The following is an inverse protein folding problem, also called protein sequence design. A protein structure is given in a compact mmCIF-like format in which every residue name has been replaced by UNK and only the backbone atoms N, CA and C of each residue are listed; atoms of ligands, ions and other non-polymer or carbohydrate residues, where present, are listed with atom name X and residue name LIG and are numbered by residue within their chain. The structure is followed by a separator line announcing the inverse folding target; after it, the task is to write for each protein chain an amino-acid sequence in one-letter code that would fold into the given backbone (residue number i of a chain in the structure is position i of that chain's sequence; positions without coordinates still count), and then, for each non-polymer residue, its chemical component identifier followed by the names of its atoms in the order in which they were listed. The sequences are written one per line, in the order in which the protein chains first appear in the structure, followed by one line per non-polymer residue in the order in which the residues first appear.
data_IF_189579231315
#
_entry.id   IF_189579231315
#
_cell.length_a   1.000
_cell.length_b   1.000
_cell.length_c   1.000
_cell.angle_alpha   90.00
_cell.angle_beta   90.00
_cell.angle_gamma   90.00
#
_symmetry.space_group_name_H-M   'P 1'
#
loop_
_entity.id
_entity.type
_entity.pdbx_description
1 polymer ?
#
# COMPACT_ATOMS: atom_id res chain seq x y z
N UNK A 1 32.18 16.69 6.28
CA UNK A 1 31.62 15.99 6.37
C UNK A 1 30.00 16.00 7.36
N UNK A 2 30.14 16.66 8.36
CA UNK A 2 28.84 16.75 9.53
C UNK A 2 27.68 17.55 8.53
N UNK A 3 28.16 18.78 7.75
CA UNK A 3 27.36 19.68 7.06
C UNK A 3 26.68 18.80 6.02
N UNK A 4 27.25 18.56 5.45
CA UNK A 4 26.57 17.18 4.39
C UNK A 4 25.61 15.87 4.91
N UNK A 5 26.02 15.25 6.14
CA UNK A 5 24.79 14.34 6.64
C UNK A 5 24.23 15.36 7.30
N UNK A 6 23.56 16.77 8.14
CA UNK A 6 23.07 17.39 8.16
C UNK A 6 22.22 17.77 7.56
N UNK A 7 22.18 17.66 5.93
CA UNK A 7 21.39 18.43 5.16
C UNK A 7 20.84 17.31 4.35
N UNK A 8 21.61 16.21 4.50
CA UNK A 8 21.20 15.00 4.21
C UNK A 8 19.33 14.58 5.25
N UNK A 9 20.00 14.61 6.85
CA UNK A 9 19.31 14.80 7.59
C UNK A 9 17.85 15.68 7.11
N UNK A 10 17.81 16.41 6.82
CA UNK A 10 17.01 17.77 6.78
C UNK A 10 16.14 16.97 5.35
N UNK A 11 16.78 16.78 4.69
CA UNK A 11 15.86 16.31 3.17
C UNK A 11 14.86 14.96 3.49
N UNK A 12 15.83 13.65 4.22
CA UNK A 12 14.93 12.40 4.29
C UNK A 12 13.96 13.06 5.37
N UNK A 13 13.85 13.60 6.58
CA UNK A 13 12.58 13.88 7.85
C UNK A 13 12.05 14.72 6.88
N UNK A 14 12.07 15.45 5.68
CA UNK A 14 11.03 16.01 5.12
C UNK A 14 10.34 15.19 3.75
N UNK A 15 11.02 13.84 3.69
CA UNK A 15 10.87 12.79 2.60
C UNK A 15 9.82 12.23 3.41
N UNK A 16 10.13 11.31 4.77
CA UNK A 16 9.07 10.78 5.98
C UNK A 16 8.11 11.65 5.73
N UNK A 17 8.38 12.93 6.67
CA UNK A 17 6.36 13.58 6.77
C UNK A 17 6.03 13.02 5.68
N UNK A 18 6.70 13.84 4.90
CA UNK A 18 5.29 13.81 3.26
C UNK A 18 4.73 12.26 2.99
N UNK A 19 5.89 10.98 3.24
CA UNK A 19 5.15 9.76 2.91
C UNK A 19 4.14 9.13 4.15
N UNK A 20 4.27 10.01 5.38
CA UNK A 20 3.23 9.96 6.44
C UNK A 20 1.75 10.12 6.26
N UNK A 21 2.17 11.21 6.01
CA UNK A 21 0.63 11.86 5.09
C UNK A 21 -0.13 11.58 3.81
N UNK A 22 0.74 11.23 3.33
CA UNK A 22 0.78 9.95 1.99
C UNK A 22 -0.06 8.71 2.43
N UNK A 23 0.99 7.76 3.21
CA UNK A 23 0.44 6.72 3.59
C UNK A 23 -1.11 6.50 4.64
N UNK A 24 -1.13 7.77 5.29
CA UNK A 24 -2.18 8.21 6.41
C UNK A 24 -3.61 8.16 5.30
N UNK A 25 -3.25 9.27 4.24
CA UNK A 25 -4.48 9.57 3.50
C UNK A 25 -5.11 8.64 2.62
N UNK A 26 -3.85 7.44 2.38
CA UNK A 26 -4.55 6.10 1.62
C UNK A 26 -6.01 5.47 2.76
N UNK A 27 -5.90 5.19 3.78
CA UNK A 27 -7.07 4.22 4.42
C UNK A 27 -8.24 5.02 4.04
N UNK A 28 -8.27 6.08 4.71
CA UNK A 28 -9.54 6.91 4.41
C UNK A 28 -10.12 6.93 3.03
N UNK A 29 -9.34 7.06 1.99
CA UNK A 29 -9.64 6.74 0.26
C UNK A 29 -9.87 5.26 -0.12
N UNK A 30 -9.24 3.66 0.94
CA UNK A 30 -9.79 3.37 0.80
C UNK A 30 -11.12 2.63 1.11
N UNK A 31 -11.08 3.63 2.44
CA UNK A 31 -12.44 3.36 3.05
C UNK A 31 -13.67 4.01 2.44
N UNK A 32 -13.14 5.76 1.92
CA UNK A 32 -14.36 5.90 1.07
C UNK A 32 -14.60 5.12 -0.38
N UNK A 33 -13.83 4.34 -0.72
CA UNK A 33 -14.19 3.21 -2.04
C UNK A 33 -15.00 2.11 -1.58
N UNK A 34 -14.59 1.61 -0.41
CA UNK A 34 -15.28 0.36 -0.03
C UNK A 34 -16.80 0.60 0.39
N UNK A 35 -17.07 1.97 1.53
CA UNK A 35 -18.05 2.60 1.93
C UNK A 35 -18.96 2.84 0.35
N UNK A 36 -18.24 3.60 -0.91
CA UNK A 36 -19.26 3.59 -1.95
C UNK A 36 -19.83 2.68 -2.36
N UNK A 37 -18.89 1.40 -2.49
CA UNK A 37 -19.12 0.42 -3.15
C UNK A 37 -20.41 -0.36 -2.55
N UNK A 38 -20.17 -0.75 -1.52
CA UNK A 38 -20.79 -1.32 -0.31
C UNK A 38 -22.48 -0.69 -0.24
N UNK A 39 -22.20 0.96 -0.19
CA UNK A 39 -23.75 1.57 -0.10
C UNK A 39 -24.47 1.26 -1.66
N UNK A 40 -23.70 1.53 -2.91
CA UNK A 40 -24.07 1.50 -4.03
C UNK A 40 -24.56 0.00 -4.29
N UNK A 41 -24.59 -0.99 -3.34
CA UNK A 41 -25.00 -2.45 -3.11
C UNK A 41 -26.17 -2.56 -2.87
N UNK A 42 -26.07 -1.89 -1.47
CA UNK A 42 -27.56 -1.81 -1.05
C UNK A 42 -28.19 -0.68 -1.04
N UNK A 43 -27.92 0.05 -1.68
CA UNK A 43 -29.09 1.20 -2.02
C UNK A 43 -29.84 1.14 -2.78
N UNK A 44 -29.63 0.23 -3.92
CA UNK A 44 -30.38 -0.44 -4.87
C UNK A 44 -31.53 -1.10 -4.47
N UNK A 45 -33.23 -0.74 -4.96
CA UNK A 45 -34.73 -1.41 -4.86
C UNK A 45 -34.63 -2.45 -5.54
N UNK A 46 -35.26 -3.14 -4.95
CA UNK A 46 -35.17 -4.61 -5.77
C UNK A 46 -35.96 -4.60 -7.03
N UNK A 47 -36.87 -3.51 -7.41
CA UNK A 47 -37.22 -3.36 -8.92
C UNK A 47 -36.03 -2.67 -10.02
N UNK A 48 -34.80 -2.28 -9.25
CA UNK A 48 -34.24 -1.71 -10.12
C UNK A 48 -32.65 -2.87 -9.99
N UNK A 49 -32.20 -3.46 -8.98
CA UNK A 49 -31.55 -4.52 -9.66
C UNK A 49 -31.06 -5.31 -11.05
N UNK A 50 -32.58 -5.60 -11.43
CA UNK A 50 -33.18 -5.28 -12.58
C UNK A 50 -32.84 -4.44 -13.93
N UNK A 51 -32.54 -3.24 -13.41
CA UNK A 51 -32.40 -1.70 -14.25
C UNK A 51 -30.31 -1.21 -14.61
N UNK A 52 -29.80 -1.90 -13.74
CA UNK A 52 -28.07 -2.14 -13.91
C UNK A 52 -28.21 -3.51 -14.80
N UNK A 53 -28.64 -4.09 -14.76
CA UNK A 53 -29.18 -5.02 -15.80
C UNK A 53 -29.01 -4.52 -17.27
N UNK A 54 -29.57 -3.50 -17.55
CA UNK A 54 -29.91 -2.65 -19.05
C UNK A 54 -29.85 -1.24 -19.20
N UNK A 55 -29.53 -0.49 -17.77
CA UNK A 55 -29.27 0.90 -18.46
C UNK A 55 -27.92 1.26 -17.85
N UNK A 56 -26.93 0.38 -17.68
CA UNK A 56 -25.25 0.69 -17.63
C UNK A 56 -24.90 0.50 -18.87
N UNK A 57 -24.85 1.60 -19.96
CA UNK A 57 -23.73 1.35 -20.88
C UNK A 57 -22.79 -0.16 -20.27
N UNK A 58 -22.44 -1.20 -21.83
CA UNK A 58 -21.62 -2.38 -21.54
C UNK A 58 -20.43 -1.81 -21.43
N UNK A 59 -19.61 -0.86 -21.76
CA UNK A 59 -18.75 0.20 -21.29
C UNK A 59 -18.82 0.11 -19.68
N UNK A 60 -19.26 0.82 -19.39
CA UNK A 60 -19.29 0.73 -17.41
C UNK A 60 -18.91 -0.29 -16.48
N UNK A 61 -20.19 -1.57 -17.25
CA UNK A 61 -20.00 -2.48 -16.48
C UNK A 61 -18.57 -3.26 -17.05
N UNK A 62 -17.91 -3.15 -17.90
CA UNK A 62 -16.88 -3.73 -18.27
C UNK A 62 -15.74 -2.76 -17.67
N UNK A 63 -15.43 -1.87 -17.23
CA UNK A 63 -14.51 -0.83 -16.93
C UNK A 63 -14.64 -1.26 -15.05
N UNK A 64 -15.73 -1.33 -14.88
CA UNK A 64 -15.99 -1.41 -13.29
C UNK A 64 -15.19 -3.13 -13.11
N UNK A 65 -15.81 -4.23 -13.85
CA UNK A 65 -15.71 -4.81 -13.73
C UNK A 65 -13.98 -5.89 -14.09
N UNK A 66 -13.98 -4.96 -15.35
CA UNK A 66 -12.36 -5.45 -15.81
C UNK A 66 -10.94 -4.17 -15.04
N UNK A 67 -11.57 -3.32 -14.64
CA UNK A 67 -10.55 -2.27 -14.33
C UNK A 67 -10.17 -1.84 -12.59
N UNK A 68 -11.54 -2.57 -11.90
CA UNK A 68 -11.67 -2.45 -10.47
C UNK A 68 -10.06 -3.66 -9.93
N UNK A 69 -10.06 -4.81 -10.47
CA UNK A 69 -9.43 -5.76 -10.34
C UNK A 69 -7.49 -5.40 -10.48
N UNK A 70 -7.32 -4.98 -11.50
CA UNK A 70 -5.95 -4.40 -11.46
C UNK A 70 -6.01 -3.04 -11.20
N UNK A 71 -6.43 -2.04 -10.47
CA UNK A 71 -6.28 -1.02 -9.82
C UNK A 71 -6.19 -1.31 -8.37
N UNK A 72 -7.00 -2.61 -7.79
CA UNK A 72 -6.65 -3.17 -6.58
C UNK A 72 -5.29 -3.23 -6.18
N UNK A 73 -4.83 -4.39 -7.23
CA UNK A 73 -3.42 -5.42 -7.20
C UNK A 73 -2.32 -3.75 -7.59
N UNK A 74 -2.72 -2.77 -8.37
CA UNK A 74 -1.72 -1.70 -8.25
C UNK A 74 -2.26 -0.55 -6.96
N UNK A 75 -3.11 -0.38 -6.40
CA UNK A 75 -3.05 0.23 -5.05
C UNK A 75 -2.28 -0.71 -4.26
N UNK A 76 -2.26 -1.83 -3.75
CA UNK A 76 -1.88 -3.04 -2.66
C UNK A 76 -0.25 -2.82 -2.78
N UNK A 77 -0.06 -2.61 -4.65
CA UNK A 77 1.52 -3.00 -4.89
C UNK A 77 2.35 -1.32 -4.59
N UNK A 78 1.73 -0.34 -4.59
CA UNK A 78 2.14 1.26 -4.55
C UNK A 78 2.28 1.46 -3.39
N UNK A 79 0.64 1.00 -2.40
CA UNK A 79 1.33 1.48 -0.63
C UNK A 79 1.97 0.19 -0.17
N UNK A 80 2.06 -0.96 -0.47
CA UNK A 80 3.56 -2.08 -0.05
C UNK A 80 4.79 -1.34 -0.42
N UNK A 81 5.03 -0.62 -1.67
CA UNK A 81 6.35 0.13 -1.65
C UNK A 81 6.63 1.75 -1.11
N UNK A 82 5.88 2.12 -1.14
CA UNK A 82 5.63 3.31 -0.11
C UNK A 82 6.17 3.39 1.18
N UNK A 83 5.20 1.97 1.87
CA UNK A 83 5.51 1.54 3.16
C UNK A 83 7.27 1.32 3.10
N UNK A 84 7.87 0.21 2.36
CA UNK A 84 9.10 -0.17 2.17
C UNK A 84 10.15 1.31 2.02
N UNK A 85 9.42 1.81 1.03
CA UNK A 85 10.55 3.21 1.14
C UNK A 85 10.76 4.73 2.31
N UNK A 86 9.37 4.51 2.71
CA UNK A 86 9.55 5.17 4.04
C UNK A 86 10.44 4.82 4.87
N UNK A 87 10.15 3.48 5.27
CA UNK A 87 10.94 2.18 6.18
C UNK A 87 12.52 2.77 6.07
N UNK A 88 13.07 2.86 4.52
CA UNK A 88 14.08 2.86 4.38
C UNK A 88 14.82 4.43 4.45
N UNK A 89 13.99 5.38 4.53
CA UNK A 89 14.27 6.50 4.88
C UNK A 89 14.10 6.42 6.32
N UNK A 90 13.64 5.99 7.01
CA UNK A 90 13.84 6.02 8.50
C UNK A 90 15.50 5.01 8.95
N UNK A 91 15.36 4.43 8.19
CA UNK A 91 17.04 3.64 8.86
C UNK A 91 17.91 4.22 8.20
N UNK A 92 17.97 4.74 7.41
CA UNK A 92 18.70 6.25 6.70
C UNK A 92 19.40 6.67 7.76
N UNK A 93 18.06 7.65 8.41
CA UNK A 93 18.20 8.52 9.57
C UNK A 93 18.65 7.97 10.44
N UNK A 94 18.14 6.94 11.05
CA UNK A 94 18.82 6.27 12.50
C UNK A 94 20.37 6.63 11.89
N UNK A 95 21.19 5.81 11.06
CA UNK A 95 22.39 6.30 10.08
C UNK A 95 22.92 7.16 10.80
N UNK A 96 22.39 8.20 9.59
CA UNK A 96 22.95 9.62 10.07
C UNK A 96 22.72 9.99 11.69
N UNK A 97 21.94 9.59 12.50
CA UNK A 97 22.16 10.04 13.66
C UNK A 97 23.38 9.33 14.38
N UNK A 98 23.50 7.65 14.07
CA UNK A 98 24.47 7.47 14.79
C UNK A 98 25.86 7.98 14.28
N UNK A 99 25.86 8.12 12.91
CA UNK A 99 27.62 8.85 12.56
C UNK A 99 27.46 10.30 13.15
N UNK A 100 26.83 10.71 13.07
CA UNK A 100 26.56 12.73 13.79
C UNK A 100 26.82 12.45 15.14
N UNK A 101 25.95 11.34 16.04
CA UNK A 101 26.58 11.68 17.64
C UNK A 101 27.68 11.46 17.77
N UNK A 102 27.92 10.11 16.81
CA UNK A 102 29.76 9.49 17.32
C UNK A 102 30.77 10.66 16.68
N UNK A 103 30.03 11.23 15.63
CA UNK A 103 31.63 12.56 15.44
C UNK A 103 31.72 13.61 16.14
N UNK A 104 30.41 13.74 16.81
CA UNK A 104 29.94 14.95 17.77
C UNK A 104 30.10 14.37 19.25
N UNK A 105 31.05 13.37 19.69
CA UNK A 105 31.15 12.52 20.97
C UNK A 105 30.05 12.94 21.97
N UNK A 106 28.66 13.83 21.81
CA UNK A 106 27.72 13.49 22.51
C UNK A 106 26.07 13.41 21.56
N UNK A 107 24.95 12.91 22.12
CA UNK A 107 23.57 13.03 21.41
C UNK A 107 23.54 14.23 21.10
N UNK A 108 23.91 14.83 19.52
CA UNK A 108 23.20 15.54 19.17
C UNK A 108 21.97 15.87 17.68
N UNK A 109 21.60 14.53 17.77
CA UNK A 109 20.42 14.28 17.31
C UNK A 109 19.70 13.11 18.47
N UNK A 110 18.28 13.33 18.24
CA UNK A 110 17.81 11.68 19.32
C UNK A 110 16.48 11.26 18.58
N UNK A 111 16.24 12.03 17.37
CA UNK A 111 14.83 11.66 16.66
C UNK A 111 14.28 10.24 17.12
N UNK A 112 15.36 9.26 16.12
CA UNK A 112 15.38 8.07 16.59
C UNK A 112 15.69 7.15 17.54
N UNK A 113 16.64 8.12 17.90
CA UNK A 113 17.01 7.04 19.76
C UNK A 113 16.10 7.73 20.87
N UNK A 114 14.90 8.33 20.67
CA UNK A 114 14.48 8.82 21.75
C UNK A 114 13.06 8.09 21.31
N UNK A 115 12.85 7.50 20.13
CA UNK A 115 11.49 6.86 19.50
C UNK A 115 10.76 5.84 20.62
N UNK A 116 9.40 5.85 21.00
CA UNK A 116 9.48 4.65 22.43
C UNK A 116 9.68 3.26 21.60
N UNK A 117 9.31 3.29 20.46
CA UNK A 117 9.37 1.91 19.46
C UNK A 117 10.82 1.40 19.56
N UNK A 118 11.82 1.88 19.90
CA UNK A 118 13.50 1.82 19.21
C UNK A 118 13.77 0.26 20.08
N UNK A 119 14.27 -0.42 18.94
CA UNK A 119 14.28 -1.80 19.37
C UNK A 119 13.38 -3.01 19.03
N UNK A 120 12.06 -2.48 19.62
CA UNK A 120 10.92 -3.36 19.79
C UNK A 120 10.49 -3.95 18.02
N UNK A 121 10.69 -2.78 17.41
CA UNK A 121 9.98 -3.12 15.82
C UNK A 121 11.50 -3.62 15.09
N UNK A 122 11.27 -4.89 14.64
CA UNK A 122 11.88 -5.47 13.43
C UNK A 122 11.65 -4.87 11.77
N UNK A 123 12.63 -4.05 11.06
CA UNK A 123 12.73 -4.02 9.67
C UNK A 123 11.23 -4.37 9.19
N UNK A 124 10.55 -3.69 8.34
CA UNK A 124 9.29 -4.01 7.53
C UNK A 124 8.00 -3.82 8.32
N UNK A 125 8.01 -2.97 8.93
CA UNK A 125 6.82 -2.93 9.78
C UNK A 125 6.09 -1.65 9.89
N UNK A 126 6.79 -0.89 9.72
CA UNK A 126 6.37 0.89 9.69
C UNK A 126 5.69 0.92 8.27
N UNK A 127 4.10 1.20 8.64
CA UNK A 127 3.37 0.96 7.43
C UNK A 127 2.60 -0.33 7.14
N UNK A 128 2.63 -1.32 8.29
CA UNK A 128 2.38 -2.88 8.08
C UNK A 128 1.01 -2.71 8.05
N UNK A 129 0.59 -2.23 9.46
CA UNK A 129 -0.95 -1.81 9.26
C UNK A 129 -1.46 -1.35 8.47
N UNK A 130 -1.25 -0.18 7.69
CA UNK A 130 -1.65 0.40 6.05
C UNK A 130 -2.25 -0.52 5.62
N UNK A 131 -0.43 -1.34 5.15
CA UNK A 131 -0.88 -2.30 4.05
C UNK A 131 -1.87 -3.45 4.01
N UNK A 132 -1.85 -3.80 5.87
CA UNK A 132 -2.80 -4.97 5.92
C UNK A 132 -4.00 -4.33 5.41
N UNK A 133 -4.70 -3.09 6.17
CA UNK A 133 -6.18 -2.31 6.10
C UNK A 133 -6.08 -2.35 4.15
N UNK A 134 -5.55 -2.12 3.72
CA UNK A 134 -5.63 -2.00 1.76
C UNK A 134 -5.31 -3.26 1.41
N UNK A 135 -5.04 -4.42 2.15
CA UNK A 135 -4.53 -5.73 0.98
C UNK A 135 -6.43 -6.23 1.81
N UNK A 136 -7.01 -6.26 2.94
CA UNK A 136 -8.03 -6.39 3.54
C UNK A 136 -9.23 -5.86 3.05
N UNK A 137 -9.19 -4.49 2.65
CA UNK A 137 -10.29 -3.62 1.32
C UNK A 137 -10.32 -4.01 0.40
N UNK A 138 -8.90 -4.42 -0.21
CA UNK A 138 -9.30 -5.06 -1.56
C UNK A 138 -9.59 -6.32 -1.54
N UNK A 139 -9.05 -7.21 -0.58
CA UNK A 139 -10.02 -9.02 -0.96
C UNK A 139 -11.35 -8.54 -0.77
N UNK A 140 -11.68 -7.59 0.42
CA UNK A 140 -13.32 -7.80 0.47
C UNK A 140 -13.76 -7.48 -0.90
N UNK A 141 -13.93 -5.74 -1.59
CA UNK A 141 -14.04 -5.37 -2.53
C UNK A 141 -14.16 -6.15 -3.74
N UNK A 142 -13.11 -7.31 -3.68
CA UNK A 142 -12.43 -8.26 -4.75
C UNK A 142 -13.51 -9.24 -4.62
N UNK A 143 -14.01 -9.98 -3.65
CA UNK A 143 -14.89 -11.10 -2.92
C UNK A 143 -16.07 -10.43 -3.50
N UNK A 144 -16.67 -9.23 -3.08
CA UNK A 144 -17.66 -8.31 -3.51
C UNK A 144 -17.97 -8.40 -4.83
N UNK A 145 -17.24 -8.26 -5.85
CA UNK A 145 -17.11 -8.27 -7.06
C UNK A 145 -17.67 -9.59 -7.92
N UNK A 146 -16.98 -10.47 -6.95
CA UNK A 146 -17.43 -12.10 -7.47
C UNK A 146 -18.90 -12.47 -6.83
N UNK A 147 -18.90 -12.33 -6.03
CA UNK A 147 -20.88 -12.40 -5.41
C UNK A 147 -21.23 -11.28 -6.65
N UNK A 148 -21.25 -10.46 -6.29
CA UNK A 148 -22.19 -9.40 -7.16
C UNK A 148 -22.55 -10.29 -8.44
N UNK A 149 -21.37 -10.60 -9.47
CA UNK A 149 -21.34 -10.86 -10.84
C UNK A 149 -22.24 -12.48 -10.74
N UNK A 150 -21.89 -13.21 -9.65
CA UNK A 150 -22.85 -14.47 -9.77
C UNK A 150 -24.16 -14.29 -9.24
N UNK A 151 -24.42 -13.47 -8.59
CA UNK A 151 -26.17 -12.87 -8.70
C UNK A 151 -26.55 -12.37 -9.88
N UNK A 152 -25.21 -11.13 -10.56
CA UNK A 152 -26.25 -10.48 -11.30
C UNK A 152 -26.43 -11.16 -12.93
N UNK A 153 -25.80 -12.84 -13.15
CA UNK A 153 -25.32 -13.20 -14.60
C UNK A 153 -26.39 -14.36 -15.05
N UNK A 154 -27.02 -14.08 -15.74
CA UNK A 154 -27.85 -15.05 -16.37
C UNK A 154 -27.23 -16.19 -17.13
N UNK A 155 -25.85 -15.72 -17.58
CA UNK A 155 -25.10 -17.31 -18.39
C UNK A 155 -23.62 -16.74 -17.35
N UNK A 156 -23.80 -17.35 -15.93
CA UNK A 156 -22.64 -17.08 -15.61
C UNK A 156 -21.24 -17.70 -15.85
N UNK A 157 -20.92 -18.82 -16.51
CA UNK A 157 -19.94 -20.10 -16.40
C UNK A 157 -18.43 -18.99 -16.91
N UNK A 158 -19.10 -19.07 -18.18
CA UNK A 158 -17.26 -18.32 -19.10
C UNK A 158 -17.36 -16.94 -18.16
N UNK A 159 -17.43 -15.67 -17.69
CA UNK A 159 -17.43 -14.73 -17.17
C UNK A 159 -17.19 -14.74 -15.38
N UNK A 160 -18.12 -15.80 -14.91
CA UNK A 160 -16.99 -16.29 -13.52
C UNK A 160 -15.88 -16.92 -12.94
N UNK A 161 -15.91 -17.92 -14.20
CA UNK A 161 -14.51 -18.62 -14.51
C UNK A 161 -13.51 -17.76 -14.57
N UNK A 162 -13.39 -16.76 -15.38
CA UNK A 162 -12.15 -15.62 -15.74
C UNK A 162 -12.36 -14.20 -14.37
N UNK A 163 -13.10 -14.60 -13.74
CA UNK A 163 -13.18 -13.35 -12.68
C UNK A 163 -12.54 -14.36 -11.65
N UNK A 164 -13.03 -15.59 -11.26
CA UNK A 164 -11.95 -16.53 -10.18
C UNK A 164 -10.85 -16.32 -10.30
N UNK A 165 -10.85 -16.95 -11.96
CA UNK A 165 -8.71 -17.12 -12.22
C UNK A 165 -8.34 -15.27 -11.70
N UNK A 166 -8.95 -14.71 -12.26
CA UNK A 166 -8.22 -13.08 -11.61
C UNK A 166 -7.98 -13.10 -10.09
N UNK A 167 -9.61 -13.62 -9.64
CA UNK A 167 -9.47 -13.27 -8.16
C UNK A 167 -8.40 -13.66 -7.19
N UNK A 168 -7.86 -15.44 -8.23
CA UNK A 168 -6.74 -16.00 -7.55
C UNK A 168 -5.52 -15.36 -7.75
N UNK A 169 -5.62 -15.00 -9.40
CA UNK A 169 -4.25 -14.06 -9.05
C UNK A 169 -4.01 -13.04 -8.22
N UNK A 170 -5.07 -12.02 -8.14
CA UNK A 170 -5.18 -11.11 -7.50
C UNK A 170 -4.55 -11.21 -5.71
N UNK A 171 -5.17 -12.38 -5.33
CA UNK A 171 -5.23 -12.49 -4.03
C UNK A 171 -3.53 -13.37 -4.16
N UNK A 172 -2.85 -14.12 -5.19
CA UNK A 172 -1.41 -14.48 -5.09
C UNK A 172 -0.96 -13.39 -4.75
N UNK A 173 -1.18 -12.57 -5.90
CA UNK A 173 -0.52 -11.88 -5.59
C UNK A 173 -0.31 -10.59 -4.44
N UNK A 174 -1.58 -10.36 -3.54
CA UNK A 174 -1.28 -10.07 -2.26
C UNK A 174 -0.67 -10.73 -1.33
N UNK A 175 -0.84 -12.20 -1.44
CA UNK A 175 -0.06 -12.70 -0.75
C UNK A 175 1.51 -12.98 -0.72
N UNK A 176 1.89 -13.26 -2.05
CA UNK A 176 3.13 -12.62 -2.49
C UNK A 176 3.87 -10.90 -1.90
N UNK A 177 3.02 -9.87 -2.20
CA UNK A 177 2.83 -8.54 -2.08
C UNK A 177 3.83 -8.76 -0.05
N UNK A 178 2.29 -9.39 0.56
CA UNK A 178 2.68 -9.42 2.00
C UNK A 178 3.75 -10.42 2.70
N UNK A 179 4.22 -11.57 1.69
CA UNK A 179 5.37 -12.06 2.01
C UNK A 179 6.76 -11.37 1.53
N UNK A 180 6.45 -10.81 1.00
CA UNK A 180 8.01 -9.79 0.22
C UNK A 180 8.00 -8.86 1.46
N UNK A 181 7.01 -8.02 1.97
CA UNK A 181 6.84 -7.12 2.75
C UNK A 181 7.67 -7.34 3.96
N UNK A 182 7.21 -8.77 4.48
CA UNK A 182 7.98 -9.59 6.09
C UNK A 182 8.88 -10.19 5.89
N UNK A 183 9.36 -10.31 4.79
CA UNK A 183 10.91 -10.68 4.36
C UNK A 183 11.79 -9.83 3.65
N UNK A 184 11.24 -8.40 4.12
CA UNK A 184 12.28 -7.06 3.56
C UNK A 184 13.04 -6.89 4.75
N UNK A 185 14.98 -7.10 4.15
CA UNK A 185 15.80 -6.49 4.99
C UNK A 185 16.25 -5.65 4.32
N UNK A 186 16.10 -4.42 5.16
CA UNK A 186 17.13 -3.21 4.85
C UNK A 186 18.45 -3.59 4.30
N UNK A 187 19.21 -3.46 3.24
CA UNK A 187 20.71 -3.62 2.61
C UNK A 187 21.24 -1.82 2.45
N UNK A 188 21.97 -1.27 3.26
CA UNK A 188 22.84 -0.40 3.50
C UNK A 188 23.35 -0.04 2.04
N UNK A 189 22.73 0.60 1.15
CA UNK A 189 23.49 1.36 -0.49
C UNK A 189 25.08 1.65 -0.13
N UNK A 190 25.91 1.13 0.05
CA UNK A 190 27.25 1.38 0.41
C UNK A 190 27.69 2.20 -0.45
N UNK A 191 28.24 3.21 -0.23
CA UNK A 191 28.69 4.46 -0.20
C UNK A 191 29.35 4.36 -1.58
N UNK A 192 30.23 3.44 -1.20
CA UNK A 192 31.17 3.04 -2.27
C UNK A 192 30.68 2.78 -3.82
N UNK A 193 29.47 2.73 -3.94
CA UNK A 193 29.00 2.72 -4.95
C UNK A 193 27.91 3.89 -5.67
N UNK A 194 28.50 4.98 -4.74
CA UNK A 194 27.93 6.71 -5.41
C UNK A 194 29.40 7.38 -5.58
N UNK A 195 30.75 6.50 -5.54
CA UNK A 195 31.95 7.11 -5.88
C UNK A 195 31.99 6.54 -7.74
N UNK A 196 31.62 5.22 -8.20
CA UNK A 196 31.90 4.75 -9.28
C UNK A 196 31.01 5.37 -10.43
N UNK A 197 30.00 6.06 -10.07
CA UNK A 197 28.60 6.38 -10.36
C UNK A 197 28.96 8.19 -11.35
N UNK A 198 29.80 8.72 -10.98
CA UNK A 198 30.09 10.22 -11.19
C UNK A 198 31.58 10.06 -11.98
#
# INVERSE_FOLDING_TARGET
MIKCLLEEYRQLYTLVAYRLNALDQRIPITTAILSTVLVSVIALPPLLQGVLLVGLPPLLQGVLLVGLPPSLVWLVRTTANHARSLEDALRRIDQIEREVNAEVGRPALVFQSSHPSRGVQVGGRTGEETVQAVLVAATVLLCGCVLILSILTANPTEYLLAYCVFACLAAFGFIATHRQLRTYRYEPRSTENQIESK
#
